data_IF_899225525965
#
_entry.id   IF_899225525965
#
_cell.length_a   1.000
_cell.length_b   1.000
_cell.length_c   1.000
_cell.angle_alpha   90.00
_cell.angle_beta   90.00
_cell.angle_gamma   90.00
#
_symmetry.space_group_name_H-M   'P 1'
#
loop_
_entity.id
_entity.type
_entity.pdbx_description
1 polymer ?
#
# COMPACT_ATOMS: atom_id res chain seq x y z
N UNK A 1 13.90 -20.44 -6.49
CA UNK A 1 12.75 -19.44 -5.38
C UNK A 1 12.66 -18.64 -6.19
N UNK A 2 11.06 -18.57 -5.95
CA UNK A 2 10.77 -17.42 -6.47
C UNK A 2 10.28 -16.26 -5.92
N UNK A 3 10.82 -15.19 -6.17
CA UNK A 3 9.97 -13.73 -4.89
C UNK A 3 8.91 -13.89 -4.90
N UNK A 4 8.29 -14.51 -4.14
CA UNK A 4 6.78 -14.64 -4.36
C UNK A 4 6.36 -12.78 -3.91
N UNK A 5 5.52 -12.22 -4.73
CA UNK A 5 5.12 -11.41 -4.82
C UNK A 5 4.39 -10.62 -3.47
N UNK A 6 4.95 -9.90 -2.59
CA UNK A 6 4.35 -9.50 -1.20
C UNK A 6 3.34 -8.24 -1.49
N UNK A 7 1.85 -8.67 -0.82
CA UNK A 7 1.18 -7.43 -0.80
C UNK A 7 1.72 -6.78 0.70
N UNK A 8 1.84 -5.50 0.24
CA UNK A 8 2.09 -4.22 1.02
C UNK A 8 0.56 -3.29 1.16
N UNK A 9 0.16 -3.12 2.58
CA UNK A 9 -1.33 -2.43 2.94
C UNK A 9 -1.19 -1.45 3.84
N UNK A 10 -2.54 -0.47 4.07
CA UNK A 10 -2.57 0.49 5.10
C UNK A 10 -3.53 0.33 5.91
N UNK A 11 -3.64 0.81 7.18
CA UNK A 11 -5.11 0.59 8.38
C UNK A 11 -6.16 1.16 6.98
N UNK A 12 -6.23 1.53 6.66
CA UNK A 12 -7.75 2.25 5.80
C UNK A 12 -7.85 0.98 4.66
N UNK A 13 -7.37 -0.43 4.24
CA UNK A 13 -7.35 -1.54 3.43
C UNK A 13 -7.88 -2.51 4.19
N UNK A 14 -7.52 -2.18 5.54
CA UNK A 14 -8.07 -3.61 6.62
C UNK A 14 -9.40 -3.82 6.76
N UNK A 15 -10.18 -4.43 5.92
CA UNK A 15 -11.65 -5.14 5.36
C UNK A 15 -12.53 -4.81 7.37
N UNK A 16 -13.95 -4.28 7.24
CA UNK A 16 -14.65 -3.89 8.07
C UNK A 16 -15.14 -5.30 8.96
N UNK A 17 -15.72 -5.03 10.24
CA UNK A 17 -16.25 -6.57 10.59
C UNK A 17 -17.67 -6.75 9.95
N UNK A 18 -18.33 -5.65 9.26
CA UNK A 18 -19.13 -5.59 8.39
C UNK A 18 -19.07 -6.52 6.92
N UNK A 19 -18.24 -6.01 6.36
CA UNK A 19 -17.59 -6.92 4.76
C UNK A 19 -17.25 -8.24 5.38
N UNK A 20 -16.77 -8.52 6.32
CA UNK A 20 -16.06 -9.94 6.90
C UNK A 20 -17.32 -10.89 7.35
N UNK A 21 -18.64 -10.27 8.12
CA UNK A 21 -19.63 -10.74 8.21
C UNK A 21 -20.74 -11.12 7.25
N UNK A 22 -20.77 -10.01 5.80
CA UNK A 22 -21.47 -10.73 4.66
C UNK A 22 -20.70 -11.38 3.72
N UNK A 23 -19.39 -11.62 4.02
CA UNK A 23 -18.64 -12.82 3.40
C UNK A 23 -18.93 -14.16 3.81
N UNK A 24 -19.16 -14.37 5.51
CA UNK A 24 -19.52 -15.35 6.30
C UNK A 24 -20.54 -15.55 5.55
N UNK A 25 -22.07 -15.08 5.41
CA UNK A 25 -23.34 -14.75 5.44
C UNK A 25 -23.61 -15.82 4.06
N UNK A 26 -22.40 -15.09 2.97
CA UNK A 26 -22.35 -15.56 2.04
C UNK A 26 -21.82 -17.12 1.60
N UNK A 27 -20.73 -17.72 2.39
CA UNK A 27 -19.90 -18.76 2.38
C UNK A 27 -21.18 -19.61 2.94
N UNK A 28 -22.01 -19.08 4.46
CA UNK A 28 -22.86 -19.79 4.69
C UNK A 28 -24.01 -20.08 3.99
N UNK A 29 -24.39 -19.65 3.05
CA UNK A 29 -26.01 -19.61 2.08
C UNK A 29 -25.28 -20.92 1.54
N UNK A 30 -23.99 -20.76 0.57
CA UNK A 30 -23.22 -22.13 0.02
C UNK A 30 -23.44 -23.28 0.78
N UNK A 31 -23.00 -23.38 2.03
CA UNK A 31 -23.12 -24.21 2.80
C UNK A 31 -24.56 -24.77 3.54
N UNK A 32 -25.56 -24.09 3.70
CA UNK A 32 -27.02 -24.25 3.89
C UNK A 32 -27.43 -25.00 2.76
N UNK A 33 -27.45 -25.52 1.49
CA UNK A 33 -27.81 -26.08 0.81
C UNK A 33 -27.85 -27.45 1.13
N UNK A 34 -26.56 -27.78 1.73
CA UNK A 34 -25.69 -29.06 1.66
C UNK A 34 -26.23 -29.77 2.96
N UNK A 35 -26.57 -28.38 3.88
CA UNK A 35 -26.90 -28.53 5.51
C UNK A 35 -28.59 -29.18 5.02
N UNK A 36 -29.31 -28.52 4.57
CA UNK A 36 -30.90 -28.57 3.89
C UNK A 36 -31.04 -30.33 3.51
N UNK A 37 -29.93 -30.59 2.41
CA UNK A 37 -30.08 -32.02 1.73
C UNK A 37 -30.07 -33.24 2.75
N UNK A 38 -28.48 -32.70 3.93
CA UNK A 38 -28.49 -33.68 4.78
C UNK A 38 -29.51 -33.51 5.40
N UNK A 39 -30.21 -32.44 6.67
CA UNK A 39 -31.48 -32.71 7.06
C UNK A 39 -32.27 -33.15 6.41
N UNK A 40 -33.00 -33.49 5.03
CA UNK A 40 -33.70 -33.93 4.69
C UNK A 40 -33.53 -35.59 4.46
N UNK A 41 -32.60 -35.74 4.37
CA UNK A 41 -32.03 -37.15 4.48
C UNK A 41 -32.33 -37.94 6.01
N UNK A 42 -31.85 -36.90 7.07
CA UNK A 42 -32.08 -37.52 8.60
C UNK A 42 -33.15 -37.75 9.09
N UNK A 43 -34.64 -37.04 8.59
CA UNK A 43 -35.81 -36.51 8.55
C UNK A 43 -36.56 -38.23 7.87
N UNK A 44 -35.89 -38.52 6.61
CA UNK A 44 -35.89 -39.55 5.73
C UNK A 44 -36.20 -40.92 6.72
N UNK A 45 -35.18 -40.94 7.30
CA UNK A 45 -34.08 -42.28 8.10
C UNK A 45 -35.09 -41.86 9.47
N UNK A 46 -35.78 -41.18 10.04
CA UNK A 46 -36.35 -40.89 11.05
C UNK A 46 -35.78 -40.87 12.04
N UNK A 47 -34.68 -40.12 11.99
CA UNK A 47 -33.38 -39.84 13.03
C UNK A 47 -33.60 -38.70 13.86
N UNK A 48 -34.17 -37.44 12.70
CA UNK A 48 -35.10 -36.06 13.05
C UNK A 48 -36.78 -36.35 13.50
N UNK A 49 -37.20 -37.42 13.72
CA UNK A 49 -38.46 -37.75 13.71
C UNK A 49 -39.22 -37.58 15.45
N UNK A 50 -40.19 -37.94 15.71
CA UNK A 50 -41.00 -37.56 16.65
C UNK A 50 -41.03 -39.10 17.33
N UNK A 51 -40.74 -39.18 18.40
CA UNK A 51 -39.82 -38.45 19.44
C UNK A 51 -37.92 -38.15 18.89
N UNK A 52 -37.74 -37.16 19.36
CA UNK A 52 -36.31 -36.77 18.63
C UNK A 52 -35.43 -38.00 19.00
N UNK A 53 -34.76 -38.57 18.63
CA UNK A 53 -33.57 -39.53 18.80
C UNK A 53 -32.41 -38.46 19.67
N UNK A 54 -32.17 -38.06 20.73
CA UNK A 54 -31.17 -37.66 21.25
C UNK A 54 -30.06 -38.51 21.55
N UNK A 55 -29.46 -39.90 20.66
CA UNK A 55 -28.34 -40.21 20.38
C UNK A 55 -28.32 -40.74 18.98
N UNK A 56 -28.98 -39.97 18.11
CA UNK A 56 -28.85 -39.82 16.47
C UNK A 56 -27.26 -40.25 16.09
N UNK A 57 -27.18 -41.30 15.65
CA UNK A 57 -25.57 -41.17 15.52
C UNK A 57 -24.94 -40.71 14.00
N UNK A 58 -26.44 -40.51 12.88
CA UNK A 58 -26.28 -40.24 11.54
C UNK A 58 -26.19 -38.81 11.78
N UNK A 59 -26.99 -38.21 12.97
CA UNK A 59 -26.78 -36.32 12.95
C UNK A 59 -25.74 -35.97 13.16
N UNK A 60 -25.04 -37.11 14.34
CA UNK A 60 -23.66 -36.42 15.08
C UNK A 60 -22.41 -37.12 13.44
N UNK A 61 -22.63 -37.82 12.65
CA UNK A 61 -21.73 -38.44 11.99
C UNK A 61 -21.85 -36.86 10.36
N UNK A 62 -22.94 -36.41 10.65
CA UNK A 62 -23.75 -35.68 9.71
C UNK A 62 -22.88 -34.20 10.00
N UNK A 63 -23.32 -33.77 11.33
CA UNK A 63 -22.63 -32.88 11.80
C UNK A 63 -21.01 -32.52 11.69
N UNK A 64 -20.54 -33.87 12.08
CA UNK A 64 -18.76 -33.85 11.82
C UNK A 64 -18.49 -33.61 10.27
N UNK A 65 -19.55 -34.35 9.67
CA UNK A 65 -18.89 -34.15 8.17
C UNK A 65 -19.08 -33.01 7.72
N UNK A 66 -20.29 -32.16 7.98
CA UNK A 66 -20.42 -30.72 7.54
C UNK A 66 -19.42 -30.04 8.21
N UNK A 67 -19.22 -29.95 9.29
CA UNK A 67 -17.96 -29.17 9.93
C UNK A 67 -16.39 -29.43 9.16
N UNK A 68 -16.31 -30.39 9.09
CA UNK A 68 -15.19 -31.15 8.50
C UNK A 68 -14.97 -30.49 7.19
N UNK A 69 -15.78 -30.80 6.31
CA UNK A 69 -15.92 -30.23 4.84
C UNK A 69 -15.88 -27.89 4.68
N UNK A 70 -16.66 -27.78 6.08
CA UNK A 70 -16.91 -26.11 5.60
C UNK A 70 -15.41 -25.89 6.25
N UNK A 71 -14.79 -26.46 7.13
CA UNK A 71 -13.48 -25.82 7.90
C UNK A 71 -12.31 -26.49 6.86
N UNK A 72 -12.30 -27.23 6.19
CA UNK A 72 -11.40 -27.75 5.08
C UNK A 72 -11.34 -26.86 3.57
N UNK A 73 -12.61 -26.56 3.37
CA UNK A 73 -13.16 -25.45 2.13
C UNK A 73 -12.41 -24.02 2.42
N UNK A 74 -12.68 -23.89 4.10
CA UNK A 74 -12.12 -22.04 4.38
C UNK A 74 -10.42 -22.16 4.61
N UNK A 75 -10.07 -23.64 5.17
CA UNK A 75 -8.50 -23.51 5.28
C UNK A 75 -7.87 -23.79 3.80
N UNK A 76 -8.33 -24.79 2.81
CA UNK A 76 -7.86 -25.08 2.18
C UNK A 76 -8.07 -23.79 0.71
N UNK A 77 -9.03 -22.88 0.80
CA UNK A 77 -9.12 -21.84 0.20
C UNK A 77 -8.57 -20.76 0.37
N UNK A 78 -8.54 -20.39 1.51
CA UNK A 78 -7.46 -19.19 1.96
C UNK A 78 -6.04 -19.83 2.04
N UNK A 79 -5.66 -20.42 2.03
CA UNK A 79 -4.40 -21.76 1.98
C UNK A 79 -3.75 -20.51 0.12
N UNK A 80 -4.47 -21.67 -0.70
CA UNK A 80 -4.50 -21.69 -1.95
C UNK A 80 -4.63 -20.59 -2.33
N UNK A 81 -5.64 -19.65 -1.89
CA UNK A 81 -5.47 -18.11 -3.07
C UNK A 81 -6.07 -17.08 -2.08
N UNK A 82 -5.81 -16.95 -0.47
CA UNK A 82 -6.17 -15.95 0.29
C UNK A 82 -7.30 -15.86 0.44
N UNK A 83 -8.69 -16.07 -0.18
CA UNK A 83 -10.04 -16.34 -0.14
C UNK A 83 -10.64 -17.34 -0.23
N UNK A 84 -12.13 -17.58 0.47
CA UNK A 84 -13.01 -17.95 -0.17
C UNK A 84 -14.02 -17.52 -0.68
N UNK A 85 -14.87 -18.30 -1.80
CA UNK A 85 -15.75 -17.64 -3.05
C UNK A 85 -16.94 -16.75 -1.99
N UNK A 86 -17.17 -16.48 -0.87
CA UNK A 86 -18.07 -15.21 -0.54
C UNK A 86 -16.88 -13.98 -0.15
N UNK A 87 -15.50 -14.18 0.23
CA UNK A 87 -14.80 -13.36 0.41
C UNK A 87 -14.62 -12.76 -1.34
N UNK A 88 -14.06 -13.32 -1.59
CA UNK A 88 -13.88 -12.94 -3.31
C UNK A 88 -14.70 -12.37 -4.19
N UNK A 89 -16.08 -13.03 -3.73
CA UNK A 89 -16.76 -11.85 -4.22
C UNK A 89 -17.17 -10.25 -3.77
N UNK A 90 -16.94 -10.15 -2.19
CA UNK A 90 -16.68 -8.91 -1.43
C UNK A 90 -15.46 -8.07 -1.57
N UNK A 91 -14.39 -8.67 -2.61
CA UNK A 91 -13.13 -8.45 -3.31
C UNK A 91 -12.03 -8.18 -1.78
N UNK A 92 -12.31 -9.26 -0.63
CA UNK A 92 -11.38 -9.30 0.29
C UNK A 92 -11.03 -10.39 0.57
N UNK A 93 -9.77 -10.33 0.78
CA UNK A 93 -8.98 -11.76 1.12
C UNK A 93 -7.46 -11.65 2.43
N UNK A 94 -7.36 -12.76 2.55
CA UNK A 94 -6.32 -12.86 3.93
C UNK A 94 -5.07 -13.15 3.85
N UNK A 95 -4.10 -12.21 4.21
CA UNK A 95 -2.93 -12.02 4.21
C UNK A 95 -2.41 -12.32 5.99
N UNK A 96 -0.91 -13.35 5.09
CA UNK A 96 0.07 -13.25 6.53
C UNK A 96 0.99 -11.68 6.95
N UNK A 97 1.48 -12.10 8.12
CA UNK A 97 2.06 -10.60 8.68
C UNK A 97 2.78 -9.83 7.65
N UNK A 98 3.87 -10.43 6.83
CA UNK A 98 4.32 -10.29 5.41
C UNK A 98 3.65 -9.83 3.78
N UNK A 99 2.91 -9.75 3.81
CA UNK A 99 2.04 -9.98 2.50
C UNK A 99 1.79 -10.74 1.98
N UNK A 100 2.29 -11.62 2.07
CA UNK A 100 2.28 -13.53 1.54
C UNK A 100 1.05 -13.77 1.62
N UNK A 101 0.57 -15.01 1.14
CA UNK A 101 -0.65 -16.14 1.37
C UNK A 101 0.01 -16.77 2.72
N UNK A 102 -1.16 -16.75 3.86
CA UNK A 102 -0.97 -17.84 4.59
C UNK A 102 -0.71 -18.69 4.23
N UNK A 103 0.62 -19.39 5.11
CA UNK A 103 1.07 -21.39 5.19
C UNK A 103 -0.26 -22.41 5.17
N UNK A 104 -0.36 -22.97 4.69
CA UNK A 104 -1.22 -24.03 5.50
C UNK A 104 -1.29 -24.38 6.57
N UNK A 105 -0.62 -24.44 7.37
CA UNK A 105 -1.11 -24.34 9.12
C UNK A 105 -1.52 -23.60 9.64
N UNK A 106 -1.02 -22.32 9.15
CA UNK A 106 -1.79 -20.87 9.49
C UNK A 106 -3.04 -20.74 9.44
N UNK A 107 -3.43 -20.89 8.04
CA UNK A 107 -4.43 -21.29 7.19
C UNK A 107 -5.98 -21.99 8.27
N UNK A 108 -5.38 -23.39 8.30
CA UNK A 108 -5.81 -24.30 8.98
C UNK A 108 -6.14 -23.97 10.46
N UNK A 109 -5.28 -23.65 11.32
CA UNK A 109 -5.29 -23.03 12.85
C UNK A 109 -6.29 -21.90 12.74
N UNK A 110 -6.26 -20.87 12.11
CA UNK A 110 -6.90 -19.96 11.80
C UNK A 110 -8.82 -20.22 11.66
N UNK A 111 -9.03 -21.53 10.73
CA UNK A 111 -10.25 -21.79 10.56
C UNK A 111 -10.87 -22.74 11.76
N UNK A 112 -10.17 -23.76 12.75
CA UNK A 112 -10.29 -23.97 13.86
C UNK A 112 -10.62 -23.33 14.80
N UNK A 113 -9.88 -22.49 14.82
CA UNK A 113 -9.92 -21.49 16.00
C UNK A 113 -10.97 -20.30 16.14
N UNK A 114 -11.70 -20.18 14.92
CA UNK A 114 -12.76 -19.23 14.51
C UNK A 114 -14.12 -20.23 15.13
N UNK A 115 -14.45 -21.49 14.75
CA UNK A 115 -15.28 -22.30 15.39
C UNK A 115 -15.49 -22.01 17.04
N UNK A 116 -14.05 -22.20 17.29
CA UNK A 116 -13.72 -21.47 19.15
C UNK A 116 -13.95 -19.94 19.37
N UNK A 117 -14.16 -19.00 17.97
CA UNK A 117 -14.24 -17.60 18.29
C UNK A 117 -15.64 -17.42 18.42
N UNK A 118 -16.58 -18.21 17.52
CA UNK A 118 -17.89 -18.07 17.51
C UNK A 118 -18.60 -18.96 18.59
N UNK A 119 -18.52 -20.14 19.17
CA UNK A 119 -19.17 -20.97 19.97
C UNK A 119 -19.56 -19.95 21.08
N UNK A 120 -18.71 -19.11 22.31
CA UNK A 120 -18.96 -18.03 23.12
C UNK A 120 -20.20 -16.96 23.09
N UNK A 121 -21.00 -17.19 22.02
CA UNK A 121 -21.44 -16.29 21.46
C UNK A 121 -20.87 -15.19 20.47
N UNK A 122 -19.65 -15.65 19.95
CA UNK A 122 -18.99 -14.74 19.22
C UNK A 122 -17.52 -13.73 19.86
N UNK A 123 -17.46 -14.22 21.28
CA UNK A 123 -16.88 -13.31 22.14
C UNK A 123 -15.00 -13.38 21.68
N UNK A 124 -14.61 -14.13 21.10
CA UNK A 124 -13.49 -14.52 19.97
C UNK A 124 -13.40 -13.41 18.88
N UNK A 125 -14.10 -12.74 18.71
CA UNK A 125 -14.37 -11.15 17.65
C UNK A 125 -14.69 -10.06 18.16
N UNK A 126 -14.71 -10.12 19.19
CA UNK A 126 -14.68 -8.58 20.03
C UNK A 126 -13.62 -7.86 19.52
N UNK A 127 -11.89 -8.37 19.37
CA UNK A 127 -11.04 -7.98 19.13
C UNK A 127 -11.27 -7.24 17.90
N UNK A 128 -12.19 -7.70 17.06
CA UNK A 128 -12.09 -6.60 15.55
C UNK A 128 -12.69 -5.33 15.39
N UNK A 129 -13.46 -5.07 16.56
CA UNK A 129 -13.52 -3.63 17.05
C UNK A 129 -12.52 -3.00 17.70
N UNK A 130 -11.31 -3.38 18.50
CA UNK A 130 -10.52 -2.40 18.51
C UNK A 130 -9.33 -2.66 18.37
N UNK A 131 -8.58 -3.85 17.96
CA UNK A 131 -7.43 -3.74 17.00
C UNK A 131 -7.46 -2.93 15.42
N UNK A 132 -6.46 -2.13 15.99
CA UNK A 132 -6.35 -1.43 14.70
C UNK A 132 -6.25 -2.07 13.18
N UNK A 133 -5.73 -3.10 13.44
CA UNK A 133 -5.69 -3.95 12.03
C UNK A 133 -6.93 -5.29 11.75
N UNK A 134 -7.78 -4.74 12.81
CA UNK A 134 -9.40 -5.72 13.10
C UNK A 134 -8.86 -7.10 12.63
N UNK A 135 -8.45 -7.60 13.92
CA UNK A 135 -8.14 -9.21 13.89
C UNK A 135 -8.47 -9.58 14.95
N UNK A 136 -9.24 -10.61 14.60
CA UNK A 136 -10.49 -11.46 15.55
C UNK A 136 -9.33 -12.64 16.31
N UNK A 137 -9.44 -13.00 17.35
CA UNK A 137 -8.48 -13.69 18.32
C UNK A 137 -7.95 -15.09 17.13
N UNK A 138 -8.80 -15.78 16.40
CA UNK A 138 -8.39 -16.63 15.30
C UNK A 138 -7.33 -15.93 14.24
N UNK A 139 -7.53 -14.86 14.01
CA UNK A 139 -6.72 -13.89 12.76
C UNK A 139 -5.26 -13.73 13.89
N UNK A 140 -5.56 -13.23 14.79
CA UNK A 140 -3.98 -13.40 15.94
C UNK A 140 -3.00 -14.22 16.08
N UNK A 141 -3.92 -15.50 16.40
CA UNK A 141 -2.99 -16.52 16.83
C UNK A 141 -2.48 -17.07 15.33
N UNK A 142 -3.01 -16.96 14.13
CA UNK A 142 -2.71 -17.58 13.29
C UNK A 142 -1.70 -16.20 12.26
N UNK A 143 -1.52 -15.46 12.93
CA UNK A 143 -0.63 -13.91 12.20
C UNK A 143 -1.31 -14.25 10.71
N UNK A 144 -1.92 -13.87 11.24
CA UNK A 144 -3.09 -13.21 9.55
C UNK A 144 -4.08 -12.11 9.86
N UNK A 145 -4.06 -11.36 8.20
CA UNK A 145 -5.12 -10.04 8.61
C UNK A 145 -5.88 -10.22 7.17
N UNK A 146 -7.34 -9.92 7.11
CA UNK A 146 -7.97 -9.25 5.85
C UNK A 146 -8.14 -8.23 5.37
N UNK A 147 -7.77 -8.37 4.08
CA UNK A 147 -7.32 -6.79 3.29
C UNK A 147 -8.44 -6.76 2.34
N UNK A 148 -8.96 -5.81 2.04
CA UNK A 148 -9.47 -5.23 0.79
C UNK A 148 -8.71 -5.40 -0.60
N UNK A 149 -8.79 -6.14 -1.35
CA UNK A 149 -7.77 -6.62 -2.67
C UNK A 149 -7.08 -5.86 -3.32
N UNK A 150 -8.02 -4.74 -3.88
CA UNK A 150 -7.97 -3.52 -4.34
C UNK A 150 -7.42 -2.15 -3.77
N UNK A 151 -6.85 -2.54 -2.39
CA UNK A 151 -6.09 -1.58 -1.88
C UNK A 151 -4.81 -2.39 -0.99
N UNK A 152 -4.41 -3.13 -1.79
CA UNK A 152 -3.09 -3.71 -1.58
C UNK A 152 -1.97 -3.33 -2.71
N UNK A 153 -0.67 -2.98 -2.56
CA UNK A 153 0.28 -2.79 -3.43
C UNK A 153 1.34 -3.68 -3.61
N UNK A 154 1.44 -4.13 -4.53
CA UNK A 154 2.36 -5.56 -4.72
C UNK A 154 3.84 -4.89 -4.93
N UNK A 155 4.66 -5.35 -3.72
CA UNK A 155 5.77 -4.76 -2.90
C UNK A 155 7.24 -6.10 -3.51
N UNK A 156 8.20 -5.82 -4.20
CA UNK A 156 8.88 -6.62 -4.02
C UNK A 156 10.03 -7.22 -2.99
N UNK A 157 10.07 -6.81 -2.11
CA UNK A 157 10.89 -7.00 -0.87
C UNK A 157 10.61 -7.02 0.17
N UNK A 158 9.55 -5.76 0.90
CA UNK A 158 8.63 -6.46 2.27
C UNK A 158 6.84 -6.05 2.03
N UNK A 159 6.52 -7.06 2.02
CA UNK A 159 4.59 -6.81 2.10
C UNK A 159 4.50 -6.82 3.85
N UNK A 160 3.11 -6.78 4.44
CA UNK A 160 2.52 -6.36 5.70
C UNK A 160 1.92 -4.69 5.60
N UNK A 161 1.59 -4.49 6.71
CA UNK A 161 1.32 -3.41 7.23
C UNK A 161 2.93 -2.16 7.20
N UNK A 162 2.75 -1.71 6.97
CA UNK A 162 4.40 -0.58 7.77
C UNK A 162 4.72 -0.62 8.37
N UNK A 163 5.83 -0.92 8.88
CA UNK A 163 5.93 -0.35 10.41
C UNK A 163 6.26 1.28 10.72
N UNK A 164 5.37 2.01 11.77
CA UNK A 164 5.61 3.71 11.48
C UNK A 164 6.73 3.75 11.44
N UNK A 165 7.82 2.71 12.30
CA UNK A 165 8.82 3.00 12.83
C UNK A 165 9.96 3.06 11.13
N UNK A 166 9.42 2.40 10.41
CA UNK A 166 10.13 1.53 9.08
C UNK A 166 10.73 3.11 8.79
N UNK A 167 11.82 3.30 8.05
CA UNK A 167 12.56 4.41 7.34
C UNK A 167 12.15 4.70 6.12
N UNK A 168 11.43 5.58 6.68
CA UNK A 168 10.47 6.49 5.50
C UNK A 168 11.62 7.44 4.91
N UNK A 169 11.49 7.36 3.43
CA UNK A 169 12.36 7.77 2.45
C UNK A 169 12.49 9.63 3.17
N UNK A 170 13.26 10.00 2.92
CA UNK A 170 13.42 11.47 3.46
C UNK A 170 12.62 12.72 2.95
N UNK A 171 11.82 12.53 1.51
CA UNK A 171 11.12 13.04 0.48
C UNK A 171 9.59 12.90 1.08
N UNK A 172 9.68 12.03 1.38
CA UNK A 172 8.10 11.61 2.13
C UNK A 172 7.50 11.74 3.19
N UNK A 173 9.13 12.02 4.07
CA UNK A 173 8.62 12.40 5.38
C UNK A 173 8.58 14.34 5.37
N UNK A 174 9.46 14.86 4.51
CA UNK A 174 9.49 16.22 4.03
C UNK A 174 7.94 16.91 3.63
N UNK A 175 7.54 15.92 2.89
CA UNK A 175 6.04 15.82 2.24
C UNK A 175 4.84 15.99 3.44
N UNK A 176 5.22 14.81 4.14
CA UNK A 176 3.84 14.89 5.07
C UNK A 176 4.22 15.60 6.07
N UNK A 177 5.60 15.89 6.75
CA UNK A 177 5.89 17.31 7.52
C UNK A 177 5.04 18.27 7.03
N UNK A 178 5.16 18.55 5.91
CA UNK A 178 5.24 20.06 5.28
C UNK A 178 3.09 20.59 5.60
N UNK A 179 2.65 19.32 6.32
CA UNK A 179 0.89 19.21 6.33
C UNK A 179 0.29 19.95 5.47
N UNK A 180 0.27 19.29 4.33
CA UNK A 180 -0.12 18.87 2.96
C UNK A 180 -1.56 18.62 2.66
N UNK A 181 -2.48 19.14 2.18
CA UNK A 181 -4.03 17.99 1.41
C UNK A 181 -3.61 17.15 0.76
N UNK A 182 -4.28 15.61 0.47
CA UNK A 182 -3.84 14.38 -0.38
C UNK A 182 -3.90 14.83 -1.56
N UNK A 183 -4.58 16.17 -1.88
CA UNK A 183 -4.12 15.89 -3.59
C UNK A 183 -2.64 17.01 -3.50
N UNK A 184 -2.47 18.01 -2.72
CA UNK A 184 -1.31 18.29 -3.22
C UNK A 184 0.13 17.35 -2.70
N UNK A 185 -0.09 16.58 -1.38
CA UNK A 185 1.06 15.51 -1.09
C UNK A 185 0.73 14.10 -2.68
N UNK A 186 -0.36 13.97 -3.31
CA UNK A 186 -0.29 13.34 -4.47
C UNK A 186 0.15 14.08 -5.44
N UNK A 187 0.24 14.69 -5.51
CA UNK A 187 1.17 15.61 -6.72
C UNK A 187 2.72 15.71 -6.45
N UNK A 188 2.98 16.13 -5.15
CA UNK A 188 4.25 16.43 -4.69
C UNK A 188 5.31 14.83 -4.65
N UNK A 189 4.53 13.82 -4.74
CA UNK A 189 4.65 12.42 -5.05
C UNK A 189 4.99 12.07 -6.21
N UNK A 190 4.40 12.53 -6.80
CA UNK A 190 4.36 12.51 -8.61
C UNK A 190 5.37 13.09 -9.33
N UNK A 191 5.55 14.32 -8.66
CA UNK A 191 7.08 15.17 -8.70
C UNK A 191 8.32 14.30 -8.46
N UNK A 192 8.72 13.52 -7.48
CA UNK A 192 9.49 13.17 -6.94
C UNK A 192 9.71 12.16 -7.76
N UNK A 193 8.84 11.28 -7.92
CA UNK A 193 9.13 9.91 -8.86
C UNK A 193 9.35 10.47 -10.46
N UNK A 194 9.21 11.81 -10.65
CA UNK A 194 9.18 12.52 -12.22
C UNK A 194 10.73 12.55 -12.06
N UNK A 195 10.93 12.98 -10.76
CA UNK A 195 12.54 13.60 -10.80
C UNK A 195 13.63 12.77 -11.02
N UNK A 196 12.93 11.68 -10.75
CA UNK A 196 14.35 10.25 -11.12
C UNK A 196 14.39 9.49 -12.23
N UNK A 197 13.16 9.83 -13.57
CA UNK A 197 13.29 10.12 -15.05
C UNK A 197 13.67 10.85 -15.40
N UNK A 198 13.35 12.13 -14.62
CA UNK A 198 14.15 13.35 -15.71
C UNK A 198 15.49 13.12 -15.28
N UNK A 199 15.99 12.49 -14.50
CA UNK A 199 17.59 12.53 -13.65
C UNK A 199 18.10 11.16 -14.84
N UNK A 200 17.79 10.49 -14.94
CA UNK A 200 17.85 9.38 -16.28
C UNK A 200 18.15 9.61 -17.32
N UNK A 201 17.64 10.96 -17.90
CA UNK A 201 17.79 11.44 -19.45
C UNK A 201 18.61 12.75 -19.41
N UNK A 202 18.56 13.27 -18.06
CA UNK A 202 19.50 14.30 -17.86
C UNK A 202 21.01 14.29 -17.88
N UNK A 203 21.10 12.80 -16.85
CA UNK A 203 22.34 12.41 -16.64
C UNK A 203 23.03 10.81 -16.78
N UNK A 204 22.81 10.27 -17.74
CA UNK A 204 22.54 8.42 -17.75
C UNK A 204 23.28 7.65 -16.52
N UNK A 205 24.90 8.57 -16.12
CA UNK A 205 25.83 7.97 -15.11
C UNK A 205 25.26 8.29 -13.90
N UNK A 206 24.27 8.84 -13.21
CA UNK A 206 24.00 9.69 -11.73
C UNK A 206 23.81 8.44 -11.03
N UNK A 207 23.27 7.04 -11.46
CA UNK A 207 23.17 6.02 -10.83
C UNK A 207 24.55 5.33 -10.07
N UNK A 208 25.48 5.94 -10.97
CA UNK A 208 27.24 5.44 -10.53
C UNK A 208 27.95 6.35 -9.83
N UNK A 209 26.98 7.78 -8.95
CA UNK A 209 27.83 8.52 -8.27
C UNK A 209 27.99 7.92 -6.85
N UNK A 210 28.75 8.33 -5.85
CA UNK A 210 29.18 8.18 -4.62
C UNK A 210 27.78 7.48 -3.91
N UNK A 211 26.83 9.04 -4.06
CA UNK A 211 25.55 8.79 -3.56
C UNK A 211 24.25 9.23 -4.16
N UNK A 212 23.80 8.30 -5.09
CA UNK A 212 22.41 8.31 -5.71
C UNK A 212 20.82 8.53 -5.20
N UNK A 213 21.15 8.18 -3.65
CA UNK A 213 19.90 8.72 -3.42
C UNK A 213 19.80 10.45 -2.99
N UNK A 214 21.25 10.62 -2.29
CA UNK A 214 21.08 12.03 -2.11
C UNK A 214 21.27 12.82 -3.22
N UNK A 215 21.57 12.71 -4.65
CA UNK A 215 21.39 13.11 -5.86
C UNK A 215 19.90 13.39 -6.20
N UNK A 216 19.18 12.09 -6.28
CA UNK A 216 17.86 12.38 -6.18
C UNK A 216 17.14 13.42 -5.59
N UNK A 217 17.34 13.04 -3.85
CA UNK A 217 16.87 13.76 -3.09
C UNK A 217 16.94 15.55 -3.29
N UNK A 218 18.26 15.85 -3.91
CA UNK A 218 18.66 17.43 -3.72
C UNK A 218 18.24 17.41 -5.35
N UNK A 219 17.77 16.64 -6.35
CA UNK A 219 17.24 17.44 -7.71
C UNK A 219 15.83 17.22 -7.69
N UNK A 220 15.22 16.72 -6.29
CA UNK A 220 13.56 16.89 -6.17
C UNK A 220 13.95 18.65 -5.54
N UNK A 221 14.25 18.63 -4.69
CA UNK A 221 14.62 20.06 -4.08
C UNK A 221 14.91 20.79 -5.20
N UNK A 222 15.48 20.66 -5.91
CA UNK A 222 15.93 21.58 -6.53
C UNK A 222 14.62 22.00 -7.67
N UNK A 223 13.97 20.96 -7.94
CA UNK A 223 13.04 21.00 -9.30
C UNK A 223 11.69 21.90 -8.28
N UNK A 224 11.31 21.16 -7.10
CA UNK A 224 10.45 21.80 -5.95
C UNK A 224 10.55 23.71 -6.13
N UNK A 225 11.74 23.82 -5.81
CA UNK A 225 12.48 25.56 -5.90
C UNK A 225 11.67 26.08 -7.06
N UNK A 226 11.80 25.38 -8.39
CA UNK A 226 11.96 25.71 -9.57
C UNK A 226 10.02 25.69 -10.08
N UNK A 227 9.39 24.95 -9.20
CA UNK A 227 8.38 24.99 -9.19
C UNK A 227 7.27 26.24 -8.53
N UNK A 228 8.51 26.45 -7.32
CA UNK A 228 8.05 27.65 -6.59
C UNK A 228 8.03 28.87 -7.46
N UNK A 229 8.41 29.05 -8.23
CA UNK A 229 9.24 30.09 -9.45
C UNK A 229 7.39 30.41 -9.90
N UNK A 230 7.38 29.31 -10.89
CA UNK A 230 6.36 29.24 -11.87
C UNK A 230 5.24 29.07 -10.88
N UNK A 231 4.58 28.56 -9.87
CA UNK A 231 3.63 28.62 -9.06
C UNK A 231 3.25 29.34 -8.01
N UNK A 232 3.54 30.62 -8.11
CA UNK A 232 3.70 31.50 -6.62
C UNK A 232 2.89 31.25 -5.75
N UNK A 233 1.45 30.64 -5.93
CA UNK A 233 0.35 30.32 -5.14
C UNK A 233 0.61 29.21 -4.36
N UNK A 234 1.17 28.01 -4.83
CA UNK A 234 1.98 26.91 -4.07
C UNK A 234 2.98 26.99 -3.47
N UNK A 235 3.74 28.16 -3.51
CA UNK A 235 5.21 28.69 -2.78
C UNK A 235 5.37 28.61 -1.58
N UNK A 236 4.35 28.90 -0.80
CA UNK A 236 4.09 28.76 1.04
C UNK A 236 4.53 26.97 0.83
N UNK A 237 3.46 26.33 0.39
CA UNK A 237 3.35 24.71 0.78
C UNK A 237 4.81 24.33 0.62
N UNK A 238 5.21 24.32 -0.76
CA UNK A 238 6.73 23.87 -1.39
C UNK A 238 8.05 24.55 -0.40
N UNK A 239 7.83 25.70 0.16
CA UNK A 239 9.33 25.93 1.13
C UNK A 239 8.71 25.77 2.32
N UNK A 240 7.67 24.85 2.98
CA UNK A 240 7.81 23.88 4.47
C UNK A 240 8.41 22.71 4.01
N UNK A 241 8.37 22.31 2.61
CA UNK A 241 8.68 20.54 1.89
C UNK A 241 9.94 21.11 2.23
N UNK A 242 10.91 21.99 1.70
CA UNK A 242 12.31 22.67 1.38
C UNK A 242 13.13 22.29 3.06
N UNK A 243 12.21 23.14 4.01
CA UNK A 243 13.01 23.68 5.36
C UNK A 243 12.49 22.48 6.17
N UNK A 244 11.90 20.99 5.73
CA UNK A 244 12.16 19.68 6.31
C UNK A 244 12.79 19.20 5.55
N UNK A 245 13.36 19.15 4.39
CA UNK A 245 13.81 17.98 3.49
C UNK A 245 15.31 17.77 4.10
N UNK A 246 15.43 16.72 4.42
CA UNK A 246 16.99 16.06 5.05
C UNK A 246 18.22 16.53 4.61
N UNK A 247 17.86 16.64 3.00
CA UNK A 247 18.90 16.52 1.87
C UNK A 247 19.58 18.24 1.78
N UNK A 248 18.81 18.58 2.33
CA UNK A 248 19.40 20.39 2.79
C UNK A 248 19.73 20.75 3.90
N UNK A 249 19.87 19.60 4.80
CA UNK A 249 20.71 20.17 6.22
C UNK A 249 22.24 20.56 6.41
N UNK A 250 22.55 20.49 5.36
CA UNK A 250 23.60 20.98 5.11
C UNK A 250 23.97 22.61 4.36
N UNK A 251 22.74 22.75 4.25
CA UNK A 251 22.44 23.98 3.79
C UNK A 251 22.10 25.23 4.77
N UNK A 252 22.69 26.21 4.99
CA UNK A 252 22.93 27.27 6.43
C UNK A 252 21.87 28.49 5.57
N UNK A 253 20.86 29.03 6.18
CA UNK A 253 20.20 30.41 6.21
C UNK A 253 18.82 30.03 5.16
N UNK A 254 18.21 30.33 4.54
CA UNK A 254 17.26 30.73 3.74
C UNK A 254 17.42 29.02 2.21
N UNK A 255 16.88 28.56 2.82
CA UNK A 255 17.29 26.82 1.56
C UNK A 255 16.18 27.17 0.14
N UNK A 256 15.25 28.13 0.42
CA UNK A 256 14.53 28.60 -0.62
C UNK A 256 15.63 29.29 -1.67
N UNK A 257 15.82 30.66 -0.96
CA UNK A 257 17.28 31.52 -1.44
C UNK A 257 18.24 30.55 -2.20
N UNK A 258 18.95 30.03 -1.50
CA UNK A 258 19.89 29.34 -1.33
C UNK A 258 19.74 28.26 -3.07
N UNK A 259 18.76 27.51 -3.24
CA UNK A 259 18.43 26.50 -4.20
C UNK A 259 17.69 27.60 -5.45
N UNK A 260 17.26 28.60 -5.35
CA UNK A 260 17.03 29.54 -6.17
C UNK A 260 18.21 29.98 -6.89
N UNK A 261 19.27 30.35 -6.14
CA UNK A 261 20.36 30.57 -6.79
C UNK A 261 21.53 29.70 -7.56
N UNK A 262 20.69 28.78 -7.25
CA UNK A 262 21.68 27.29 -8.27
C UNK A 262 20.75 27.49 -9.50
N UNK A 263 19.74 27.51 -9.42
CA UNK A 263 18.83 27.69 -10.78
C UNK A 263 19.16 28.99 -11.52
N UNK A 264 19.44 30.04 -11.14
CA UNK A 264 20.49 30.79 -11.68
C UNK A 264 22.02 30.46 -12.37
N UNK A 265 22.29 29.94 -11.78
CA UNK A 265 23.71 28.97 -12.48
C UNK A 265 23.90 27.71 -12.81
N UNK A 266 23.79 27.31 -13.70
CA UNK A 266 23.89 25.77 -13.93
C UNK A 266 25.09 24.82 -13.72
N UNK A 267 26.29 25.83 -13.51
CA UNK A 267 27.35 25.12 -13.50
C UNK A 267 27.51 25.04 -12.03
N UNK A 268 27.34 25.47 -10.97
CA UNK A 268 27.24 25.59 -9.88
C UNK A 268 26.07 24.30 -9.30
N UNK A 269 24.92 24.39 -10.01
CA UNK A 269 23.84 23.42 -9.48
C UNK A 269 24.43 22.17 -10.31
N UNK A 270 25.17 21.66 -10.91
CA UNK A 270 25.51 20.61 -11.51
C UNK A 270 26.50 19.74 -10.28
N UNK A 271 27.36 20.95 -10.16
CA UNK A 271 28.64 20.55 -8.97
C UNK A 271 28.48 20.09 -7.41
N UNK A 272 27.13 20.87 -7.58
CA UNK A 272 26.19 20.41 -6.01
C UNK A 272 25.86 19.56 -6.19
N UNK A 273 24.91 18.95 -7.30
CA UNK A 273 24.32 18.04 -7.19
C UNK A 273 25.44 16.15 -7.67
N UNK A 274 26.12 16.60 -7.79
CA UNK A 274 27.37 15.47 -7.85
C UNK A 274 27.60 14.97 -9.62
N UNK A 275 26.83 15.95 -10.33
CA UNK A 275 26.58 15.40 -11.90
C UNK A 275 27.55 16.28 -12.81
N UNK A 276 27.69 14.74 -13.65
CA UNK A 276 28.93 15.16 -14.74
C UNK A 276 28.58 16.63 -15.64
N UNK A 277 30.04 17.43 -15.86
CA UNK A 277 29.44 18.58 -16.84
C UNK A 277 28.61 18.24 -18.34
N UNK A 278 28.27 17.14 -18.70
CA UNK A 278 27.75 16.69 -19.67
C UNK A 278 26.39 17.03 -19.11
N UNK A 279 25.85 16.82 -18.10
CA UNK A 279 24.88 17.00 -17.48
C UNK A 279 23.68 18.04 -18.50
N UNK A 280 22.47 17.55 -18.64
CA UNK A 280 21.52 18.59 -19.11
C UNK A 280 20.84 18.98 -18.36
N UNK A 281 20.95 19.77 -17.15
CA UNK A 281 20.38 20.18 -16.39
C UNK A 281 18.60 21.13 -16.44
N UNK A 282 18.88 21.73 -17.65
CA UNK A 282 17.66 22.18 -18.34
C UNK A 282 16.81 21.13 -18.81
N UNK A 283 16.89 19.65 -18.99
CA UNK A 283 16.06 18.33 -18.71
C UNK A 283 15.24 17.81 -17.48
N UNK A 284 16.16 18.44 -16.95
CA UNK A 284 15.68 18.16 -14.74
C UNK A 284 14.74 19.40 -14.45
N UNK A 285 15.60 20.43 -14.70
CA UNK A 285 14.03 21.95 -13.94
C UNK A 285 13.17 22.55 -14.49
N UNK A 286 13.41 21.93 -16.27
CA UNK A 286 12.49 22.69 -16.98
C UNK A 286 12.22 24.09 -17.48
N UNK A 287 13.66 24.65 -16.78
CA UNK A 287 13.99 26.26 -17.54
C UNK A 287 13.80 26.70 -18.55
N UNK A 288 12.82 27.35 -19.40
CA UNK A 288 13.26 28.22 -20.76
C UNK A 288 14.74 28.51 -20.22
N UNK A 289 16.01 28.39 -21.20
CA UNK A 289 16.53 29.21 -21.49
C UNK A 289 16.30 30.51 -22.29
N UNK A 290 16.12 31.49 -21.49
CA UNK A 290 16.44 32.72 -21.95
C UNK A 290 16.43 33.80 -21.42
N UNK A 291 17.55 34.02 -21.34
CA UNK A 291 18.73 35.52 -20.82
C UNK A 291 19.26 35.65 -21.79
N UNK A 292 19.38 36.89 -22.44
CA UNK A 292 20.06 38.02 -23.62
C UNK A 292 19.24 38.37 -24.19
N UNK A 293 19.36 39.79 -23.87
CA UNK A 293 18.52 40.92 -24.59
C UNK A 293 19.34 41.29 -25.86
N UNK A 294 18.45 41.43 -26.91
CA UNK A 294 19.05 42.08 -28.62
C UNK A 294 20.05 42.00 -29.49
N UNK A 295 20.24 40.77 -30.55
CA UNK A 295 20.54 42.19 -31.66
C UNK A 295 18.99 42.16 -32.69
N UNK A 296 18.78 43.46 -32.55
CA UNK A 296 18.34 43.65 -33.83
C UNK A 296 19.52 43.69 -35.02
N UNK A 297 19.02 42.96 -36.40
CA UNK A 297 19.33 43.70 -37.29
C UNK A 297 18.81 44.78 -38.34
N UNK A 298 19.81 46.20 -37.86
CA UNK A 298 19.33 47.22 -38.93
C UNK A 298 19.05 47.00 -40.57
N UNK A 299 18.53 47.38 -41.25
CA UNK A 299 18.16 47.36 -42.54
C UNK A 299 18.21 46.39 -43.32
N UNK A 300 17.01 47.01 -44.24
CA UNK A 300 17.07 46.68 -45.47
C UNK A 300 16.16 47.43 -46.10
N UNK A 301 16.28 48.92 -46.31
CA UNK A 301 15.53 49.95 -47.20
C UNK A 301 16.02 49.24 -48.76
N UNK A 302 15.67 48.90 -49.49
CA UNK A 302 15.51 48.85 -51.20
C UNK A 302 13.88 49.23 -51.65
N UNK A 303 13.32 50.00 -51.84
CA UNK A 303 12.22 49.84 -53.48
C UNK A 303 11.18 49.76 -53.10
#
# INVERSE_FOLDING_TARGET
MTSGRRARWSTAAVAAPAERGAAWLIDTAIFWVVWVAGTILLVETGELGDPPRWTAPRALVWLAVVWVLSRGYDALSVASWGSTAGRAVLGIEVRDRGGGLPTRPAAFTRSMLRTLAVLPLGAGLVPLWTDPQRRGVHDRVAGTVVVRAAAIEVADAAGGLPDPDEPTEPTELAIRGAGTDPTTSGWLRAVAEQTTVRLDVAAPSWRRGEDPAVTAQRAFCLLVAALGVRYPNHRPVLRRVLDRHAALDDVDGDRERYLRSLLDDPDRARAWLGLPDTAGLHLLVDAPVDAGGSRHPAGRDRR
#
